data_IF_905531722801
#
_entry.id   IF_905531722801
#
_cell.length_a   1.000
_cell.length_b   1.000
_cell.length_c   1.000
_cell.angle_alpha   90.00
_cell.angle_beta   90.00
_cell.angle_gamma   90.00
#
_symmetry.space_group_name_H-M   'P 1'
#
loop_
_entity.id
_entity.type
_entity.pdbx_description
1 polymer ?
#
# COMPACT_ATOMS: atom_id res chain seq x y z
N UNK A 1 -27.87 -20.72 96.74
CA UNK A 1 -28.51 -20.51 95.73
C UNK A 1 -27.54 -19.87 94.41
N UNK A 2 -27.59 -20.99 93.64
CA UNK A 2 -27.01 -21.01 92.53
C UNK A 2 -27.41 -21.55 90.89
N UNK A 3 -28.08 -21.08 90.05
CA UNK A 3 -28.36 -21.76 88.84
C UNK A 3 -27.90 -20.50 88.05
N UNK A 4 -27.43 -20.94 86.94
CA UNK A 4 -27.37 -20.96 85.45
C UNK A 4 -26.17 -20.50 84.48
N UNK A 5 -25.63 -21.86 83.51
CA UNK A 5 -24.78 -21.17 82.43
C UNK A 5 -24.60 -22.65 81.89
N UNK A 6 -24.84 -23.16 80.47
CA UNK A 6 -24.34 -23.73 79.56
C UNK A 6 -25.13 -23.79 78.45
N UNK A 7 -24.31 -23.00 77.25
CA UNK A 7 -24.60 -23.93 75.73
C UNK A 7 -25.57 -22.96 74.67
N UNK A 8 -25.20 -23.03 73.77
CA UNK A 8 -24.36 -23.16 72.76
C UNK A 8 -24.08 -21.97 71.43
N UNK A 9 -22.89 -21.94 71.23
CA UNK A 9 -22.72 -21.28 69.84
C UNK A 9 -23.00 -22.69 68.52
N UNK A 10 -23.75 -22.11 67.66
CA UNK A 10 -23.53 -23.47 66.77
C UNK A 10 -24.65 -23.30 65.16
N UNK A 11 -24.96 -21.68 65.12
CA UNK A 11 -25.42 -21.46 63.84
C UNK A 11 -24.36 -20.43 63.14
N UNK A 12 -23.24 -20.13 63.07
CA UNK A 12 -22.07 -19.57 62.14
C UNK A 12 -21.48 -20.55 61.39
N UNK A 13 -21.22 -21.86 61.82
CA UNK A 13 -20.23 -22.38 60.89
C UNK A 13 -21.17 -23.37 59.76
N UNK A 14 -22.47 -23.69 59.61
CA UNK A 14 -23.49 -24.24 58.68
C UNK A 14 -23.29 -23.10 57.38
N UNK A 15 -23.11 -22.05 57.44
CA UNK A 15 -23.55 -20.88 56.77
C UNK A 15 -22.09 -20.74 55.35
N UNK A 16 -21.20 -20.96 56.31
CA UNK A 16 -19.23 -21.02 55.69
C UNK A 16 -19.58 -21.78 54.92
N UNK A 17 -19.74 -22.86 55.18
CA UNK A 17 -19.48 -24.19 54.80
C UNK A 17 -20.67 -24.29 53.52
N UNK A 18 -21.65 -24.09 53.61
CA UNK A 18 -22.73 -24.06 52.32
C UNK A 18 -22.06 -23.27 50.75
N UNK A 19 -21.70 -22.14 51.59
CA UNK A 19 -21.31 -21.26 50.78
C UNK A 19 -19.71 -21.45 49.64
N UNK A 20 -18.89 -22.31 50.74
CA UNK A 20 -17.82 -23.29 50.13
C UNK A 20 -17.95 -24.55 49.26
N UNK A 21 -18.99 -24.72 49.60
CA UNK A 21 -19.16 -26.15 48.79
C UNK A 21 -20.18 -25.59 47.78
N UNK A 22 -20.81 -24.49 47.18
CA UNK A 22 -21.22 -24.59 46.37
C UNK A 22 -20.36 -23.97 45.28
N UNK A 23 -19.29 -22.82 45.76
CA UNK A 23 -18.11 -22.23 45.22
C UNK A 23 -17.58 -23.26 44.34
N UNK A 24 -16.95 -24.24 45.14
CA UNK A 24 -16.68 -25.58 44.64
C UNK A 24 -17.34 -26.69 43.65
N UNK A 25 -18.59 -26.82 43.51
CA UNK A 25 -19.18 -27.48 42.82
C UNK A 25 -19.35 -26.67 41.66
N UNK A 26 -19.49 -25.02 41.44
CA UNK A 26 -19.68 -24.75 40.26
C UNK A 26 -17.93 -24.49 39.75
N UNK A 27 -16.81 -24.67 40.58
CA UNK A 27 -15.37 -24.91 39.54
C UNK A 27 -15.57 -25.89 39.12
N UNK A 28 -16.17 -27.35 39.48
CA UNK A 28 -16.06 -28.72 39.22
C UNK A 28 -16.60 -29.19 38.20
N UNK A 29 -18.30 -28.31 38.14
CA UNK A 29 -19.33 -28.39 36.75
C UNK A 29 -18.75 -27.24 36.14
N UNK A 30 -17.91 -26.62 35.90
CA UNK A 30 -16.69 -25.78 35.35
C UNK A 30 -16.10 -26.47 34.54
N UNK A 31 -15.30 -27.49 34.97
CA UNK A 31 -14.31 -28.50 34.35
C UNK A 31 -14.73 -29.14 33.42
N UNK A 32 -16.07 -29.86 33.01
CA UNK A 32 -16.74 -30.15 32.43
C UNK A 32 -17.39 -29.95 30.96
N UNK A 33 -16.99 -28.64 30.62
CA UNK A 33 -17.62 -28.15 29.30
C UNK A 33 -16.88 -27.13 28.86
N UNK A 34 -15.47 -28.02 28.30
CA UNK A 34 -14.53 -27.07 27.44
C UNK A 34 -14.87 -27.18 26.16
N UNK A 35 -15.64 -26.29 25.59
CA UNK A 35 -15.59 -26.75 24.10
C UNK A 35 -14.63 -26.93 23.69
N UNK A 36 -14.91 -28.42 22.67
CA UNK A 36 -13.75 -28.73 21.95
C UNK A 36 -12.80 -28.13 20.74
N UNK A 37 -11.37 -27.48 21.16
CA UNK A 37 -10.50 -26.74 20.10
C UNK A 37 -10.89 -27.76 19.31
N UNK A 38 -11.61 -28.00 18.26
CA UNK A 38 -11.62 -28.61 16.82
C UNK A 38 -10.39 -28.15 16.58
N UNK A 39 -9.11 -28.73 16.04
CA UNK A 39 -8.28 -28.16 15.64
C UNK A 39 -8.19 -28.17 13.99
N UNK A 40 -8.75 -26.89 13.25
CA UNK A 40 -8.87 -26.83 12.34
C UNK A 40 -7.01 -26.17 12.10
N UNK A 41 -6.66 -26.65 10.82
CA UNK A 41 -5.59 -25.56 10.54
C UNK A 41 -5.29 -24.35 9.61
N UNK A 42 -4.63 -23.92 10.32
CA UNK A 42 -4.02 -22.45 9.51
C UNK A 42 -4.36 -22.35 7.88
N UNK A 43 -5.04 -22.15 6.98
CA UNK A 43 -5.63 -21.52 6.02
C UNK A 43 -4.82 -20.07 5.81
N UNK A 44 -4.11 -20.08 5.23
CA UNK A 44 -3.22 -18.86 4.27
C UNK A 44 -4.25 -18.08 4.24
N UNK A 45 -4.09 -16.49 3.67
CA UNK A 45 -5.02 -15.84 3.36
C UNK A 45 -5.39 -15.50 2.43
N UNK A 46 -6.21 -16.14 1.56
CA UNK A 46 -6.84 -15.92 -0.06
C UNK A 46 -7.62 -15.21 0.27
N UNK A 47 -7.44 -14.09 -0.78
CA UNK A 47 -8.55 -12.82 -1.15
C UNK A 47 -9.43 -13.73 -1.81
N UNK A 48 -11.03 -13.67 -1.20
CA UNK A 48 -12.15 -13.97 -1.27
C UNK A 48 -12.57 -12.50 -1.74
N UNK A 49 -13.44 -12.11 -2.81
CA UNK A 49 -14.24 -11.11 -3.14
C UNK A 49 -15.75 -10.95 -2.12
N UNK A 50 -15.92 -10.45 -1.21
CA UNK A 50 -16.50 -10.21 -0.44
C UNK A 50 -16.10 -9.92 1.40
N UNK A 51 -16.02 -9.24 1.64
CA UNK A 51 -16.26 -8.79 3.02
C UNK A 51 -14.77 -9.13 4.27
N UNK A 52 -14.06 -8.21 4.07
CA UNK A 52 -13.48 -8.09 5.09
C UNK A 52 -11.98 -6.73 5.16
N UNK A 53 -12.23 -6.07 5.57
CA UNK A 53 -11.41 -5.17 6.31
C UNK A 53 -9.87 -4.81 5.44
N UNK A 54 -9.57 -4.62 4.76
CA UNK A 54 -8.58 -4.14 4.12
C UNK A 54 -8.61 -2.37 3.88
N UNK A 55 -7.54 -1.33 4.79
CA UNK A 55 -8.22 -0.48 4.86
C UNK A 55 -7.13 0.80 3.46
N UNK A 56 -6.89 -0.37 2.88
CA UNK A 56 -5.93 0.72 1.73
C UNK A 56 -7.00 0.77 0.50
N UNK A 57 -6.91 2.33 0.03
CA UNK A 57 -7.37 3.42 -0.89
C UNK A 57 -7.02 2.66 -2.73
N UNK A 58 -7.36 1.99 -3.22
CA UNK A 58 -7.37 1.32 -4.46
C UNK A 58 -7.47 2.56 -5.78
N UNK A 59 -6.44 3.15 -5.77
CA UNK A 59 -6.92 3.80 -7.16
C UNK A 59 -6.95 3.11 -8.31
N UNK A 60 -8.06 3.51 -9.20
CA UNK A 60 -8.48 2.82 -10.72
C UNK A 60 -7.32 3.32 -11.48
N UNK A 61 -6.40 2.16 -11.95
CA UNK A 61 -5.34 2.32 -13.02
C UNK A 61 -5.56 3.65 -13.98
N UNK A 62 -7.18 3.43 -14.76
CA UNK A 62 -7.40 4.51 -15.35
C UNK A 62 -7.04 6.51 -14.63
N UNK A 63 -7.31 6.53 -13.18
CA UNK A 63 -6.98 8.20 -12.38
C UNK A 63 -6.02 7.80 -12.25
N UNK A 64 -5.00 7.14 -12.61
CA UNK A 64 -3.05 7.06 -11.29
C UNK A 64 -3.07 8.33 -11.81
N UNK A 65 -2.83 8.61 -13.47
CA UNK A 65 -1.81 9.51 -13.73
C UNK A 65 -2.62 11.14 -13.33
N UNK A 66 -3.85 10.78 -13.07
CA UNK A 66 -4.42 12.39 -12.68
C UNK A 66 -4.63 12.25 -11.09
N UNK A 67 -4.77 11.23 -10.28
CA UNK A 67 -4.44 11.59 -9.28
C UNK A 67 -3.46 12.10 -8.43
N UNK A 68 -1.84 11.11 -9.28
CA UNK A 68 -0.22 11.61 -8.98
C UNK A 68 -0.60 13.33 -9.07
N UNK A 69 -1.10 13.47 -10.35
CA UNK A 69 -0.71 15.36 -10.64
C UNK A 69 -1.71 16.13 -9.83
N UNK A 70 -2.97 15.58 -9.23
CA UNK A 70 -3.54 16.33 -8.18
C UNK A 70 -2.63 16.55 -6.93
N UNK A 71 -1.73 15.39 -6.44
CA UNK A 71 -1.25 14.71 -5.20
C UNK A 71 -0.30 16.27 -5.19
N UNK A 72 0.32 16.06 -6.13
CA UNK A 72 1.51 17.08 -6.63
C UNK A 72 0.91 18.30 -6.32
N UNK A 73 -0.16 18.54 -7.05
CA UNK A 73 -0.73 19.93 -7.27
C UNK A 73 -0.92 20.85 -6.00
N UNK A 74 -1.63 19.91 -5.32
CA UNK A 74 -1.93 20.15 -3.84
C UNK A 74 -1.15 20.24 -2.83
N UNK A 75 0.17 19.13 -2.96
CA UNK A 75 1.20 19.35 -1.99
C UNK A 75 1.27 18.58 -0.89
N UNK A 76 -0.12 17.93 -1.41
CA UNK A 76 -0.48 16.31 0.18
C UNK A 76 -0.23 14.88 -1.03
N UNK A 77 -0.48 14.01 -0.06
CA UNK A 77 0.04 12.47 -0.64
C UNK A 77 -0.53 12.02 -1.06
N UNK A 78 -1.02 10.96 -2.62
CA UNK A 78 -1.62 10.04 -2.97
C UNK A 78 -2.72 9.94 -2.41
N UNK A 79 -2.38 8.70 -1.56
CA UNK A 79 -3.38 8.57 -0.50
C UNK A 79 -4.12 9.86 0.17
N UNK A 80 -4.35 10.71 0.12
CA UNK A 80 -5.23 11.47 0.82
C UNK A 80 -6.09 12.25 -0.03
N UNK A 81 -5.47 12.32 -1.58
CA UNK A 81 -6.21 12.58 -2.65
C UNK A 81 -6.71 11.32 -3.07
N UNK A 82 -6.44 10.52 -3.13
CA UNK A 82 -7.22 8.82 -3.66
C UNK A 82 -8.26 8.43 -2.40
N UNK A 83 -7.68 9.08 -1.48
CA UNK A 83 -9.02 8.44 0.05
C UNK A 83 -10.22 9.49 -0.01
N UNK A 84 -9.91 10.48 -0.27
CA UNK A 84 -10.96 11.36 -0.39
C UNK A 84 -12.17 11.28 -1.42
N UNK A 85 -11.58 11.22 -3.18
CA UNK A 85 -12.22 10.65 -4.35
C UNK A 85 -12.76 9.07 -3.90
N UNK A 86 -12.21 8.31 -3.40
CA UNK A 86 -13.29 7.31 -2.97
C UNK A 86 -14.34 7.71 -2.22
N UNK A 87 -13.95 8.59 -0.75
CA UNK A 87 -14.97 8.92 0.23
C UNK A 87 -15.78 9.93 -0.62
N UNK A 88 -15.54 10.72 -1.84
CA UNK A 88 -16.82 11.88 -2.64
C UNK A 88 -17.61 11.07 -3.22
N UNK A 89 -17.16 9.82 -4.15
CA UNK A 89 -18.11 9.01 -4.98
C UNK A 89 -17.68 8.07 -5.37
N UNK A 90 -17.30 7.07 -4.28
CA UNK A 90 -16.34 5.66 -4.38
C UNK A 90 -15.95 5.63 -5.84
N UNK A 91 -15.25 6.71 -6.89
CA UNK A 91 -15.04 6.42 -7.75
C UNK A 91 -16.08 6.51 -9.26
N UNK A 92 -17.18 6.97 -8.88
CA UNK A 92 -18.52 7.29 -9.59
C UNK A 92 -18.54 8.48 -10.38
N UNK A 93 -17.61 8.89 -11.73
CA UNK A 93 -17.64 9.89 -12.65
C UNK A 93 -19.20 10.74 -12.24
N UNK A 94 -20.03 10.09 -12.34
CA UNK A 94 -21.45 10.38 -12.55
C UNK A 94 -22.11 10.77 -11.34
N UNK A 95 -21.98 10.45 -10.34
CA UNK A 95 -22.11 11.03 -9.13
C UNK A 95 -22.92 12.46 -9.02
N UNK A 96 -24.36 12.71 -8.33
CA UNK A 96 -24.81 13.24 -8.16
C UNK A 96 -25.22 13.69 -6.45
N UNK A 97 -25.13 14.22 -6.28
CA UNK A 97 -25.44 14.43 -4.17
C UNK A 97 -26.89 14.87 -4.87
N UNK A 98 -27.79 14.97 -3.49
CA UNK A 98 -28.99 15.58 -3.49
C UNK A 98 -29.22 17.21 -3.10
N UNK A 99 -27.74 17.76 -2.85
CA UNK A 99 -27.67 18.82 -2.79
C UNK A 99 -26.80 19.50 -4.03
N UNK A 100 -26.54 18.89 -4.87
CA UNK A 100 -25.75 19.07 -6.22
C UNK A 100 -24.66 18.96 -6.53
N UNK A 101 -23.84 18.69 -5.68
CA UNK A 101 -22.37 18.11 -5.60
C UNK A 101 -22.41 16.98 -7.00
N UNK A 102 -21.21 17.28 -7.77
CA UNK A 102 -21.16 16.47 -9.08
C UNK A 102 -19.69 15.95 -9.52
N UNK A 103 -19.76 14.77 -9.77
CA UNK A 103 -18.79 13.63 -10.22
C UNK A 103 -17.91 13.46 -9.26
N UNK A 104 -16.69 12.87 -9.50
CA UNK A 104 -15.83 12.11 -9.23
C UNK A 104 -15.31 12.70 -7.84
N UNK A 105 -15.28 14.12 -7.57
CA UNK A 105 -14.58 14.92 -6.17
C UNK A 105 -15.83 15.94 -5.91
N UNK A 106 -16.99 15.32 -6.44
CA UNK A 106 -18.91 16.28 -5.57
C UNK A 106 -18.17 17.50 -5.70
N UNK A 107 -18.03 17.90 -6.37
CA UNK A 107 -17.58 19.44 -6.89
C UNK A 107 -19.30 20.21 -6.71
N UNK A 108 -19.61 21.25 -5.88
CA UNK A 108 -20.72 21.97 -5.30
C UNK A 108 -20.37 22.75 -6.88
N UNK A 109 -21.59 23.08 -7.49
CA UNK A 109 -21.49 24.16 -8.68
C UNK A 109 -20.66 25.50 -8.64
N UNK A 110 -20.64 26.53 -7.28
CA UNK A 110 -19.69 27.61 -7.38
C UNK A 110 -18.22 27.28 -7.35
N UNK A 111 -17.83 26.09 -6.55
CA UNK A 111 -16.82 25.86 -6.80
C UNK A 111 -16.59 25.65 -7.67
N UNK A 112 -16.95 24.40 -8.57
CA UNK A 112 -16.51 24.56 -9.73
C UNK A 112 -16.38 25.35 -11.19
N UNK A 113 -17.25 26.54 -10.86
CA UNK A 113 -16.94 27.64 -11.66
C UNK A 113 -15.45 28.39 -11.07
N UNK A 114 -15.09 28.55 -10.56
CA UNK A 114 -13.85 28.72 -9.23
C UNK A 114 -12.48 27.91 -9.76
N UNK A 115 -12.66 26.62 -9.87
CA UNK A 115 -11.77 25.41 -10.17
C UNK A 115 -11.98 24.20 -10.87
N UNK A 116 -12.65 24.53 -11.58
CA UNK A 116 -12.98 23.64 -13.07
C UNK A 116 -12.55 24.66 -14.24
N UNK A 117 -11.61 25.42 -14.34
CA UNK A 117 -11.08 25.74 -15.52
C UNK A 117 -11.85 25.72 -16.67
N UNK A 118 -13.65 25.91 -16.59
CA UNK A 118 -14.40 25.78 -18.01
C UNK A 118 -14.48 24.23 -18.29
N UNK A 119 -13.86 23.34 -17.95
CA UNK A 119 -14.15 21.90 -18.10
C UNK A 119 -15.42 21.46 -17.40
N UNK A 120 -15.49 19.95 -17.41
CA UNK A 120 -16.97 19.28 -16.85
C UNK A 120 -16.71 18.43 -15.59
N UNK A 121 -17.47 18.74 -14.22
CA UNK A 121 -17.28 18.05 -13.35
C UNK A 121 -17.20 16.39 -13.78
N UNK A 122 -18.12 15.76 -14.29
CA UNK A 122 -18.15 14.97 -15.21
C UNK A 122 -17.21 14.19 -15.66
N UNK A 123 -16.18 14.74 -15.86
CA UNK A 123 -15.11 13.95 -16.21
C UNK A 123 -14.14 14.17 -15.49
N UNK A 124 -13.23 12.82 -15.39
CA UNK A 124 -12.78 12.48 -14.16
C UNK A 124 -11.27 13.08 -14.52
N UNK A 125 -10.33 13.34 -15.66
CA UNK A 125 -9.14 14.60 -15.55
C UNK A 125 -9.57 15.98 -15.07
N UNK A 126 -10.67 16.04 -15.84
CA UNK A 126 -10.87 17.74 -15.05
C UNK A 126 -11.52 17.83 -13.73
N UNK A 127 -12.00 16.68 -13.45
CA UNK A 127 -12.23 16.71 -11.67
C UNK A 127 -11.43 16.42 -10.95
N UNK A 128 -10.64 15.75 -11.12
CA UNK A 128 -9.71 15.08 -10.12
C UNK A 128 -8.53 16.34 -10.27
N UNK A 129 -8.10 16.91 -12.03
CA UNK A 129 -7.20 18.13 -11.78
C UNK A 129 -7.79 19.37 -10.27
N UNK A 130 -9.14 19.49 -10.83
CA UNK A 130 -9.72 20.69 -10.08
C UNK A 130 -9.65 20.45 -8.78
N UNK A 131 -9.70 19.22 -8.40
CA UNK A 131 -9.73 18.97 -6.80
C UNK A 131 -8.30 19.05 -6.46
N UNK A 132 -7.26 18.78 -6.93
CA UNK A 132 -5.60 19.14 -7.02
C UNK A 132 -5.13 20.73 -6.58
N UNK A 133 -6.17 21.51 -7.34
CA UNK A 133 -5.79 22.93 -7.40
C UNK A 133 -6.75 23.13 -6.23
N UNK A 134 -8.15 23.07 -6.03
CA UNK A 134 -9.04 23.32 -4.53
C UNK A 134 -8.23 22.86 -3.88
N UNK A 135 -7.46 21.47 -2.98
CA UNK A 135 -7.16 21.38 -2.07
C UNK A 135 -5.68 22.16 -1.97
N UNK A 136 -5.19 22.42 -2.90
CA UNK A 136 -3.75 23.50 -3.24
C UNK A 136 -4.35 24.66 -1.90
N UNK A 137 -5.85 25.53 -2.54
CA UNK A 137 -6.10 26.68 -2.00
C UNK A 137 -6.58 26.11 -0.43
N UNK A 138 -7.28 25.52 -0.33
CA UNK A 138 -7.96 25.22 1.54
C UNK A 138 -6.82 24.92 2.24
N UNK A 139 -5.69 24.19 1.50
CA UNK A 139 -4.20 24.36 1.95
C UNK A 139 -3.90 25.28 2.72
N UNK A 140 -3.45 26.37 1.69
CA UNK A 140 -2.88 27.76 1.77
C UNK A 140 -4.00 28.56 2.75
N UNK A 141 -4.90 28.32 2.72
CA UNK A 141 -5.98 29.22 3.26
C UNK A 141 -6.10 28.99 5.15
N UNK A 142 -5.36 27.59 5.06
CA UNK A 142 -5.16 26.80 6.54
C UNK A 142 -4.18 27.13 6.94
N UNK A 143 -3.06 27.06 6.32
CA UNK A 143 -2.08 26.92 6.52
C UNK A 143 -0.93 27.64 8.52
N UNK A 144 -1.49 28.90 8.58
CA UNK A 144 -1.29 29.63 8.95
C UNK A 144 -1.80 29.54 10.77
N UNK A 145 -3.28 28.94 10.47
CA UNK A 145 -3.50 28.26 11.50
C UNK A 145 -3.40 26.85 12.13
N UNK A 146 -2.63 26.24 11.04
CA UNK A 146 -1.90 24.84 11.97
C UNK A 146 -1.62 24.41 12.55
N UNK A 147 -1.49 23.41 13.66
CA UNK A 147 -0.49 23.43 14.49
C UNK A 147 -0.02 21.98 14.15
N UNK A 148 1.11 22.18 13.37
CA UNK A 148 1.89 21.26 12.65
C UNK A 148 1.62 20.67 11.49
N UNK A 149 1.96 19.82 10.73
CA UNK A 149 1.73 18.90 9.12
C UNK A 149 0.49 18.22 9.24
N UNK A 150 -0.06 17.34 10.09
CA UNK A 150 -0.98 16.41 10.99
C UNK A 150 -2.08 17.06 10.74
N UNK A 151 -1.92 18.79 11.55
CA UNK A 151 -2.96 18.88 11.60
C UNK A 151 -3.71 19.86 10.29
N UNK A 152 -2.57 20.49 9.83
CA UNK A 152 -2.59 20.99 8.61
C UNK A 152 -3.53 20.32 7.63
N UNK A 153 -2.89 18.98 7.82
CA UNK A 153 -4.04 17.90 6.67
C UNK A 153 -5.41 18.11 7.20
N UNK A 154 -5.77 17.80 8.56
CA UNK A 154 -6.80 17.70 8.82
C UNK A 154 -7.82 18.69 8.49
N UNK A 155 -7.31 20.17 8.98
CA UNK A 155 -7.92 21.71 8.59
C UNK A 155 -8.18 21.51 7.05
N UNK A 156 -7.43 21.04 6.05
CA UNK A 156 -7.62 21.28 4.63
C UNK A 156 -8.74 20.05 4.19
N UNK A 157 -8.73 18.96 5.31
CA UNK A 157 -9.83 18.26 4.81
C UNK A 157 -11.24 18.47 5.15
N UNK A 158 -11.46 19.18 6.75
CA UNK A 158 -12.27 19.83 7.19
C UNK A 158 -13.59 21.10 6.52
N UNK A 159 -12.33 21.51 5.86
CA UNK A 159 -12.42 22.57 4.91
C UNK A 159 -12.91 22.35 3.37
N UNK A 160 -12.74 21.28 3.07
CA UNK A 160 -13.14 20.58 2.02
C UNK A 160 -14.79 20.35 2.07
N UNK A 161 -15.05 19.27 3.31
CA UNK A 161 -16.50 18.98 4.01
C UNK A 161 -17.70 19.80 4.26
N UNK A 162 -16.94 20.57 5.03
CA UNK A 162 -17.52 21.90 5.74
C UNK A 162 -17.80 23.02 5.14
N UNK A 163 -16.87 23.12 4.63
CA UNK A 163 -16.51 24.52 3.70
C UNK A 163 -15.91 25.20 4.47
N UNK A 164 -14.78 26.22 3.47
CA UNK A 164 -14.10 27.04 4.35
C UNK A 164 -14.57 28.03 5.48
N UNK A 165 -15.59 28.19 5.05
CA UNK A 165 -16.51 29.57 5.76
C UNK A 165 -17.04 29.09 6.91
N UNK A 166 -17.21 27.58 6.91
CA UNK A 166 -17.91 26.93 8.27
C UNK A 166 -16.16 26.89 9.42
N UNK A 167 -15.19 26.44 8.88
CA UNK A 167 -13.93 26.39 9.44
C UNK A 167 -13.41 27.89 9.99
N UNK A 168 -13.46 28.80 9.55
CA UNK A 168 -13.24 29.93 9.47
C UNK A 168 -14.31 30.31 10.79
N UNK A 169 -15.44 30.10 10.80
CA UNK A 169 -17.00 30.24 11.90
C UNK A 169 -16.07 29.37 13.06
N UNK A 170 -15.66 28.35 13.20
CA UNK A 170 -15.35 27.64 14.32
C UNK A 170 -14.10 27.88 14.28
N UNK A 171 -13.66 28.97 14.21
CA UNK A 171 -12.05 29.47 14.40
C UNK A 171 -10.84 28.17 14.48
N UNK A 172 -10.79 27.57 13.00
CA UNK A 172 -10.39 26.77 13.08
C UNK A 172 -9.93 25.51 13.72
N UNK A 173 -10.51 25.44 14.85
CA UNK A 173 -10.67 24.69 16.11
C UNK A 173 -11.07 23.06 15.58
N UNK A 174 -10.01 22.35 15.38
CA UNK A 174 -11.04 20.63 15.19
C UNK A 174 -11.44 20.77 16.19
N UNK A 175 -11.28 20.44 17.23
CA UNK A 175 -12.46 20.32 18.48
C UNK A 175 -13.45 20.85 18.48
N UNK A 176 -14.00 22.28 18.24
CA UNK A 176 -15.61 22.48 17.91
C UNK A 176 -15.82 21.85 16.17
N UNK A 177 -14.33 21.44 14.87
CA UNK A 177 -15.02 21.27 13.74
C UNK A 177 -15.30 19.74 14.05
N UNK A 178 -14.89 18.67 15.10
CA UNK A 178 -14.87 17.63 15.44
C UNK A 178 -16.81 17.33 16.11
N UNK A 179 -17.38 18.40 16.32
CA UNK A 179 -18.47 18.31 16.98
C UNK A 179 -19.69 17.67 15.37
N UNK A 180 -19.00 18.30 14.26
CA UNK A 180 -20.03 18.54 13.14
C UNK A 180 -19.41 16.84 12.68
N UNK A 181 -20.53 15.87 13.07
CA UNK A 181 -20.07 14.21 12.69
C UNK A 181 -19.80 13.31 11.45
N UNK A 182 -20.48 14.72 10.65
CA UNK A 182 -20.06 14.27 9.01
C UNK A 182 -18.77 14.54 8.19
N UNK A 183 -18.13 16.30 8.95
CA UNK A 183 -16.74 16.41 8.59
C UNK A 183 -15.67 15.68 9.44
N UNK A 184 -16.35 15.16 10.82
CA UNK A 184 -15.31 14.12 11.95
C UNK A 184 -15.06 13.25 11.04
N UNK A 185 -16.15 12.09 10.53
CA UNK A 185 -15.91 11.05 10.16
C UNK A 185 -15.29 11.07 8.76
N UNK A 186 -15.63 12.07 7.82
CA UNK A 186 -15.18 12.65 6.75
C UNK A 186 -13.47 12.47 6.82
N UNK A 187 -12.80 13.16 8.03
CA UNK A 187 -11.67 13.49 8.32
C UNK A 187 -10.83 12.07 8.61
N UNK A 188 -11.25 11.36 9.56
CA UNK A 188 -10.89 10.21 10.16
C UNK A 188 -10.87 9.21 9.30
N UNK A 189 -12.08 9.01 8.47
CA UNK A 189 -12.32 8.16 7.30
C UNK A 189 -10.50 8.38 6.16
N UNK A 190 -10.76 9.61 5.85
CA UNK A 190 -10.06 9.70 5.04
C UNK A 190 -8.14 9.60 5.65
N UNK A 191 -8.05 10.10 6.41
CA UNK A 191 -6.69 10.00 7.42
C UNK A 191 -6.25 8.35 7.75
N UNK A 192 -7.50 7.79 7.72
CA UNK A 192 -7.03 6.64 8.21
C UNK A 192 -7.02 5.56 7.14
N UNK A 193 -7.79 5.69 5.96
CA UNK A 193 -7.13 5.18 4.62
C UNK A 193 -6.49 5.67 3.75
N UNK A 194 -5.61 7.04 4.17
CA UNK A 194 -4.60 7.71 3.76
C UNK A 194 -3.38 6.83 4.47
N UNK A 195 -2.92 5.78 5.44
CA UNK A 195 -2.17 5.55 5.75
C UNK A 195 -2.07 4.03 5.62
N UNK A 196 -2.63 3.26 4.79
CA UNK A 196 -2.49 1.85 4.08
C UNK A 196 -2.06 2.32 2.74
N UNK A 197 -1.45 1.06 1.94
CA UNK A 197 -0.34 1.19 0.60
C UNK A 197 -0.88 1.68 -0.59
N UNK A 198 -0.65 2.45 -0.97
CA UNK A 198 -1.47 3.38 -2.46
C UNK A 198 -0.65 2.73 -3.57
N UNK A 199 -0.71 2.01 -3.91
CA UNK A 199 -0.43 1.14 -5.13
C UNK A 199 -1.14 0.14 -5.80
N UNK A 200 -1.62 0.50 -7.10
CA UNK A 200 -3.18 0.00 -7.25
C UNK A 200 -3.33 -1.45 -7.19
N UNK A 201 -3.75 -2.42 -5.98
CA UNK A 201 -3.78 -3.53 -5.26
C UNK A 201 -5.46 -3.81 -5.26
N UNK A 202 -6.39 -3.73 -6.45
CA UNK A 202 -7.47 -4.44 -6.47
C UNK A 202 -7.90 -4.73 -8.11
N UNK A 203 -7.22 -5.67 -8.18
CA UNK A 203 -7.99 -6.70 -9.82
C UNK A 203 -8.66 -7.62 -9.25
N UNK A 204 -10.02 -8.13 -8.91
CA UNK A 204 -10.27 -9.44 -9.24
C UNK A 204 -10.64 -9.79 -10.90
N UNK A 205 -10.27 -11.47 -10.91
CA UNK A 205 -9.76 -11.75 -12.30
C UNK A 205 -11.01 -12.02 -12.64
N UNK A 206 -11.30 -11.29 -14.14
CA UNK A 206 -12.31 -11.66 -14.69
C UNK A 206 -12.47 -11.14 -16.19
N UNK A 207 -11.54 -11.48 -17.09
CA UNK A 207 -11.68 -11.42 -18.83
C UNK A 207 -11.86 -10.35 -19.47
N UNK A 208 -11.21 -9.75 -20.57
CA UNK A 208 -10.36 -10.40 -21.36
C UNK A 208 -9.42 -9.52 -21.97
N UNK A 209 -8.35 -10.11 -22.99
CA UNK A 209 -7.56 -9.36 -23.32
C UNK A 209 -6.04 -10.10 -23.43
N UNK A 210 -5.57 -10.85 -24.34
CA UNK A 210 -4.40 -11.70 -24.87
C UNK A 210 -3.53 -10.65 -24.91
N UNK A 211 -2.59 -11.09 -24.10
CA UNK A 211 -0.80 -10.59 -24.25
C UNK A 211 0.22 -10.89 -22.88
N UNK A 212 0.93 -12.26 -23.17
CA UNK A 212 1.45 -12.17 -21.51
C UNK A 212 2.04 -10.74 -21.15
N UNK A 213 2.20 -10.44 -19.77
CA UNK A 213 2.85 -9.49 -19.43
C UNK A 213 2.30 -8.70 -18.32
N UNK A 214 1.42 -8.89 -17.62
CA UNK A 214 0.88 -8.03 -16.85
C UNK A 214 1.31 -8.75 -14.97
N UNK A 215 2.00 -7.98 -14.24
CA UNK A 215 2.56 -7.11 -14.34
C UNK A 215 4.06 -7.21 -13.53
N UNK A 216 4.89 -7.12 -14.54
CA UNK A 216 5.97 -7.57 -13.93
C UNK A 216 6.93 -6.38 -13.36
N UNK A 217 6.03 -5.20 -13.27
CA UNK A 217 6.79 -3.69 -12.84
C UNK A 217 6.26 -3.41 -11.62
N UNK A 218 5.01 -3.53 -11.64
CA UNK A 218 4.29 -3.81 -10.48
C UNK A 218 4.56 -4.59 -9.46
N UNK A 219 4.97 -5.76 -9.61
CA UNK A 219 5.31 -6.93 -8.71
C UNK A 219 7.04 -6.15 -8.59
N UNK A 220 7.75 -5.63 -9.24
CA UNK A 220 9.25 -5.00 -9.07
C UNK A 220 9.25 -4.18 -8.11
N UNK A 221 8.38 -3.10 -8.12
CA UNK A 221 7.84 -1.97 -6.92
C UNK A 221 7.57 -2.37 -6.20
N UNK A 222 6.56 -3.65 -6.19
CA UNK A 222 6.29 -3.94 -4.51
C UNK A 222 7.46 -4.81 -3.99
N UNK A 223 8.22 -4.93 -4.13
CA UNK A 223 9.40 -6.07 -3.83
C UNK A 223 10.66 -5.13 -3.73
N UNK A 224 10.69 -4.05 -4.06
CA UNK A 224 11.94 -3.28 -3.98
C UNK A 224 11.70 -2.09 -2.68
N UNK A 225 12.22 -2.08 -1.99
CA UNK A 225 12.36 -1.12 -0.97
C UNK A 225 12.10 0.74 -1.62
N UNK A 226 11.58 1.12 -1.48
CA UNK A 226 11.28 3.25 -1.18
C UNK A 226 13.20 3.62 -0.75
N UNK A 227 13.06 3.14 0.55
CA UNK A 227 14.50 3.67 0.57
C UNK A 227 15.74 2.85 0.39
N UNK A 228 16.76 3.67 -0.13
CA UNK A 228 18.18 3.11 -0.04
C UNK A 228 19.03 2.89 0.86
N UNK A 229 19.35 1.70 1.28
CA UNK A 229 19.87 0.92 2.51
C UNK A 229 20.95 0.57 2.08
N UNK A 230 22.69 1.26 2.51
CA UNK A 230 23.99 0.65 2.01
C UNK A 230 23.95 -0.50 3.69
N UNK A 231 24.59 -1.50 3.23
CA UNK A 231 25.29 -2.28 4.13
C UNK A 231 26.71 -2.23 3.73
N UNK A 232 27.27 -2.63 5.03
CA UNK A 232 28.81 -2.99 4.84
C UNK A 232 28.69 -4.39 3.84
N UNK A 233 29.90 -4.57 3.01
CA UNK A 233 30.42 -5.64 2.55
C UNK A 233 30.64 -6.84 2.80
N UNK A 234 29.61 -8.06 2.56
CA UNK A 234 29.87 -9.12 3.45
C UNK A 234 29.01 -10.29 2.38
N UNK A 235 29.58 -11.44 2.38
CA UNK A 235 29.38 -12.52 1.87
C UNK A 235 28.58 -13.76 2.37
N UNK A 236 28.06 -13.20 3.90
CA UNK A 236 27.19 -14.03 4.67
C UNK A 236 26.03 -14.39 3.93
N UNK A 237 25.86 -15.70 4.39
CA UNK A 237 24.26 -16.23 4.26
C UNK A 237 23.22 -15.42 5.09
N UNK A 238 22.43 -14.97 3.68
CA UNK A 238 20.85 -13.99 4.35
C UNK A 238 21.37 -12.87 4.43
N UNK A 239 22.66 -12.79 3.83
CA UNK A 239 23.05 -11.16 3.99
C UNK A 239 22.05 -9.77 3.00
N UNK A 240 22.07 -9.10 4.06
CA UNK A 240 20.86 -8.13 3.18
C UNK A 240 19.40 -8.51 3.75
N UNK A 241 18.93 -9.69 4.96
CA UNK A 241 17.75 -9.64 5.09
C UNK A 241 16.63 -9.03 6.22
N UNK A 242 17.29 -8.78 6.81
CA UNK A 242 16.82 -7.85 7.90
C UNK A 242 17.01 -6.49 7.34
N UNK A 243 17.09 -5.93 6.68
CA UNK A 243 17.63 -4.50 5.55
C UNK A 243 16.06 -4.61 4.64
N UNK A 244 16.21 -5.72 3.72
CA UNK A 244 15.29 -6.24 2.99
C UNK A 244 13.88 -6.08 2.99
N UNK A 245 13.19 -5.74 2.52
CA UNK A 245 11.66 -5.35 2.91
C UNK A 245 11.24 -7.21 2.58
N UNK A 246 10.43 -6.91 3.58
CA UNK A 246 9.76 -8.19 4.28
C UNK A 246 9.22 -9.14 3.07
N UNK A 247 8.40 -8.61 2.30
CA UNK A 247 7.38 -9.46 0.98
C UNK A 247 8.70 -9.66 0.20
N UNK A 248 9.09 -8.94 0.04
CA UNK A 248 10.68 -9.61 -1.07
C UNK A 248 11.34 -10.54 -0.07
N UNK A 249 11.46 -10.67 1.00
CA UNK A 249 12.12 -12.01 1.93
C UNK A 249 11.61 -13.15 1.57
N UNK A 250 9.85 -12.86 2.22
CA UNK A 250 9.24 -13.90 1.71
C UNK A 250 8.88 -14.45 0.67
N UNK A 251 8.77 -13.30 -0.60
CA UNK A 251 8.95 -13.91 -1.95
C UNK A 251 9.99 -14.62 -2.58
N UNK A 252 11.13 -14.07 -2.15
CA UNK A 252 12.59 -14.76 -2.25
C UNK A 252 12.64 -16.16 -1.92
N UNK A 253 12.19 -16.49 -0.91
CA UNK A 253 12.15 -17.73 -0.42
C UNK A 253 10.83 -18.88 -0.70
N UNK A 254 10.12 -17.88 -0.94
CA UNK A 254 8.63 -18.95 -1.59
C UNK A 254 8.95 -19.50 -3.07
N UNK A 255 9.63 -18.26 -4.04
CA UNK A 255 9.75 -18.73 -5.63
C UNK A 255 11.48 -19.35 -5.48
N UNK A 256 12.45 -19.17 -5.33
CA UNK A 256 13.73 -19.34 -5.10
C UNK A 256 14.27 -20.46 -4.27
N UNK A 257 13.51 -21.43 -3.99
CA UNK A 257 13.88 -22.52 -3.04
C UNK A 257 15.23 -22.96 -2.82
N UNK A 258 16.03 -22.72 -3.66
CA UNK A 258 17.05 -23.54 -3.72
C UNK A 258 18.67 -22.10 -3.02
N UNK A 259 18.22 -21.23 -2.56
CA UNK A 259 18.64 -19.96 -2.24
C UNK A 259 18.96 -19.92 -0.13
N UNK A 260 18.70 -21.21 0.50
CA UNK A 260 18.99 -21.16 2.22
C UNK A 260 20.44 -20.33 1.75
N UNK A 261 21.30 -19.76 1.13
CA UNK A 261 22.18 -18.73 1.07
C UNK A 261 21.87 -17.50 0.24
N UNK A 262 20.77 -16.82 -0.21
CA UNK A 262 20.55 -15.85 -0.90
C UNK A 262 21.20 -14.67 -0.01
N UNK A 263 21.85 -13.98 -0.97
CA UNK A 263 22.22 -12.39 -0.79
C UNK A 263 20.71 -11.90 -1.08
N UNK A 264 20.18 -11.26 -0.22
CA UNK A 264 18.83 -10.34 -0.44
C UNK A 264 19.51 -9.27 -1.15
N UNK A 265 20.59 -8.70 -1.12
CA UNK A 265 21.46 -8.06 -1.70
C UNK A 265 21.62 -8.52 -3.07
N UNK A 266 21.59 -9.49 -3.85
CA UNK A 266 21.77 -9.75 -5.19
C UNK A 266 21.08 -9.64 -6.26
N UNK A 267 21.55 -8.50 -7.59
CA UNK A 267 20.58 -8.16 -8.48
C UNK A 267 19.68 -9.27 -9.15
N UNK A 268 20.19 -10.59 -9.71
CA UNK A 268 19.97 -11.99 -10.04
C UNK A 268 19.04 -11.92 -9.33
N UNK A 269 19.02 -12.43 -8.22
CA UNK A 269 18.25 -13.24 -7.55
C UNK A 269 16.65 -12.59 -7.36
N UNK A 270 16.85 -10.77 -7.42
CA UNK A 270 15.69 -10.27 -7.12
C UNK A 270 15.13 -10.38 -8.64
N UNK A 271 15.64 -9.79 -9.47
CA UNK A 271 14.94 -10.02 -10.73
C UNK A 271 14.38 -10.77 -11.14
N UNK A 272 14.91 -12.02 -10.50
CA UNK A 272 14.91 -13.96 -10.99
C UNK A 272 13.10 -13.97 -9.74
N UNK A 273 13.42 -13.24 -8.62
CA UNK A 273 11.63 -13.33 -7.84
C UNK A 273 11.01 -12.84 -8.59
N UNK A 274 11.49 -11.04 -8.87
CA UNK A 274 10.06 -10.67 -9.68
C UNK A 274 9.81 -11.59 -11.06
N UNK A 275 10.49 -12.57 -11.67
CA UNK A 275 10.41 -12.45 -13.01
C UNK A 275 8.79 -14.14 -12.62
N UNK A 276 9.02 -14.98 -11.80
CA UNK A 276 9.04 -15.83 -11.07
C UNK A 276 7.72 -15.54 -10.42
N UNK A 277 7.87 -14.42 -9.87
CA UNK A 277 6.46 -13.95 -8.72
C UNK A 277 5.41 -13.51 -9.44
N UNK A 278 5.47 -12.66 -10.66
CA UNK A 278 4.43 -12.04 -11.47
C UNK A 278 4.28 -13.21 -12.74
N UNK A 279 4.90 -14.23 -12.24
CA UNK A 279 4.21 -14.98 -13.46
C UNK A 279 4.77 -14.87 -14.82
N UNK A 280 5.46 -14.14 -15.24
CA UNK A 280 5.92 -13.43 -16.45
C UNK A 280 6.77 -14.47 -17.08
N UNK A 281 7.76 -15.36 -16.16
CA UNK A 281 8.65 -16.23 -16.59
C UNK A 281 8.95 -16.77 -15.15
N UNK A 282 7.96 -18.53 -15.09
CA UNK A 282 7.97 -18.90 -14.12
C UNK A 282 9.56 -19.70 -14.08
N UNK A 283 10.27 -20.13 -15.11
CA UNK A 283 11.63 -21.13 -15.28
C UNK A 283 12.57 -19.52 -15.13
N UNK A 284 12.38 -18.32 -15.12
CA UNK A 284 13.65 -17.37 -15.22
C UNK A 284 14.45 -17.56 -14.02
N UNK A 285 16.09 -17.69 -14.76
CA UNK A 285 16.98 -18.27 -14.32
C UNK A 285 17.70 -17.48 -13.00
N UNK A 286 17.75 -18.19 -11.65
CA UNK A 286 18.37 -17.86 -10.34
C UNK A 286 19.17 -16.41 -10.21
N UNK A 287 20.38 -16.52 -10.63
CA UNK A 287 21.58 -16.35 -10.22
C UNK A 287 22.42 -16.47 -11.36
N UNK A 288 23.54 -15.78 -11.95
CA UNK A 288 24.61 -15.69 -12.77
C UNK A 288 23.94 -15.16 -13.66
N UNK A 289 24.12 -13.52 -13.51
CA UNK A 289 24.34 -12.24 -14.63
C UNK A 289 24.89 -12.69 -15.68
N UNK A 290 26.18 -12.87 -15.72
CA UNK A 290 27.14 -12.92 -17.11
C UNK A 290 26.22 -14.53 -17.88
N UNK A 291 26.87 -15.66 -16.53
CA UNK A 291 27.27 -16.79 -17.49
C UNK A 291 25.85 -17.93 -17.63
N UNK A 292 24.00 -16.89 -17.24
CA UNK A 292 22.97 -18.09 -17.17
C UNK A 292 22.17 -16.89 -17.42
N UNK A 293 22.08 -15.56 -16.75
CA UNK A 293 20.70 -14.69 -16.90
C UNK A 293 20.70 -14.28 -18.39
N UNK A 294 22.32 -13.64 -18.39
CA UNK A 294 22.09 -13.03 -20.06
C UNK A 294 22.19 -13.96 -21.21
N UNK A 295 22.86 -15.34 -21.22
CA UNK A 295 22.57 -16.16 -22.35
C UNK A 295 21.13 -16.79 -22.30
N UNK A 296 20.52 -16.91 -21.12
CA UNK A 296 18.73 -17.02 -21.32
C UNK A 296 18.02 -15.93 -21.74
N UNK A 297 18.08 -15.14 -21.75
CA UNK A 297 17.38 -14.21 -22.00
C UNK A 297 17.83 -14.12 -23.95
N UNK A 298 19.01 -14.63 -24.06
CA UNK A 298 19.55 -14.09 -25.74
C UNK A 298 18.95 -15.71 -26.45
N UNK A 299 18.65 -16.66 -25.68
CA UNK A 299 18.52 -17.32 -26.55
C UNK A 299 16.77 -18.12 -26.39
N UNK A 300 16.07 -17.94 -25.40
CA UNK A 300 14.63 -17.76 -24.72
C UNK A 300 13.75 -17.31 -26.13
N UNK A 301 13.06 -18.13 -26.86
CA UNK A 301 11.88 -17.44 -27.66
C UNK A 301 10.99 -16.13 -27.00
N UNK A 302 10.96 -16.20 -25.61
CA UNK A 302 10.16 -15.19 -24.73
C UNK A 302 10.81 -13.91 -25.04
N UNK A 303 12.07 -13.80 -25.42
CA UNK A 303 12.57 -12.10 -25.07
C UNK A 303 13.21 -11.66 -26.34
N UNK A 304 12.85 -10.67 -26.76
CA UNK A 304 13.26 -9.86 -27.69
C UNK A 304 14.30 -9.27 -26.76
N UNK A 305 15.65 -9.31 -27.53
CA UNK A 305 16.90 -8.96 -27.04
C UNK A 305 17.30 -7.33 -27.80
N UNK A 306 17.73 -6.43 -27.33
CA UNK A 306 18.26 -5.05 -28.71
C UNK A 306 19.25 -4.52 -27.41
N UNK A 307 19.68 -3.66 -28.37
CA UNK A 307 21.04 -2.33 -27.62
C UNK A 307 20.27 -0.96 -27.78
N UNK A 308 19.42 -0.51 -26.44
CA UNK A 308 19.09 0.63 -26.23
C UNK A 308 19.79 2.11 -27.02
N UNK A 309 19.53 2.63 -28.08
CA UNK A 309 19.97 4.15 -28.11
C UNK A 309 19.60 5.25 -26.85
N UNK A 310 18.47 5.01 -26.42
CA UNK A 310 17.97 6.16 -26.20
C UNK A 310 17.19 5.44 -25.02
N UNK A 311 16.70 5.99 -23.92
CA UNK A 311 15.56 5.91 -23.28
C UNK A 311 14.55 5.13 -24.00
N UNK A 312 13.48 6.43 -24.64
CA UNK A 312 12.60 5.88 -25.46
C UNK A 312 12.25 4.37 -25.84
N UNK A 313 13.55 4.23 -26.05
CA UNK A 313 13.55 2.59 -26.56
C UNK A 313 13.37 1.69 -25.56
N UNK A 314 13.27 2.01 -24.03
CA UNK A 314 12.88 0.64 -22.94
C UNK A 314 11.21 1.02 -22.86
N UNK A 315 10.53 0.15 -22.60
CA UNK A 315 9.30 0.10 -22.02
C UNK A 315 9.45 -0.75 -20.30
N UNK A 316 8.64 0.01 -19.75
CA UNK A 316 8.70 -0.72 -18.01
C UNK A 316 8.29 -1.91 -18.12
N UNK A 317 9.18 -2.86 -17.35
CA UNK A 317 9.15 -4.01 -17.02
C UNK A 317 10.60 -4.32 -18.29
N UNK A 318 10.81 -3.91 -18.89
CA UNK A 318 12.20 -4.33 -20.16
C UNK A 318 13.16 -5.15 -18.74
N UNK A 319 13.43 -6.33 -19.10
CA UNK A 319 15.39 -6.78 -18.53
C UNK A 319 16.43 -6.02 -18.97
N UNK A 320 17.28 -4.98 -17.88
CA UNK A 320 18.11 -4.23 -18.39
C UNK A 320 19.37 -5.21 -17.79
N UNK A 321 20.37 -5.31 -18.59
CA UNK A 321 21.64 -6.31 -18.73
C UNK A 321 23.06 -6.34 -18.81
N UNK A 322 23.79 -6.18 -18.32
CA UNK A 322 25.72 -5.92 -18.29
C UNK A 322 26.24 -7.01 -17.60
N UNK A 323 27.08 -7.66 -17.91
CA UNK A 323 28.57 -8.52 -17.16
C UNK A 323 28.41 -7.89 -15.49
N UNK A 324 27.81 -8.77 -14.83
CA UNK A 324 27.47 -8.74 -13.50
C UNK A 324 26.45 -8.24 -12.65
N UNK A 325 26.11 -7.25 -13.70
CA UNK A 325 24.72 -6.86 -13.59
C UNK A 325 23.06 -7.02 -14.09
N UNK A 326 22.05 -7.02 -13.08
CA UNK A 326 20.79 -6.97 -14.01
C UNK A 326 19.74 -6.45 -13.05
N UNK A 327 18.67 -5.79 -14.02
CA UNK A 327 17.97 -4.55 -13.11
C UNK A 327 16.43 -4.64 -13.98
N UNK A 328 15.59 -4.47 -13.12
CA UNK A 328 14.19 -3.93 -13.97
C UNK A 328 14.25 -2.55 -14.53
N UNK A 329 13.77 -2.26 -16.13
CA UNK A 329 13.20 -0.56 -15.76
C UNK A 329 12.02 0.00 -15.31
N UNK A 330 11.77 0.63 -14.83
CA UNK A 330 10.76 1.02 -13.91
C UNK A 330 10.18 2.77 -14.78
N UNK A 331 10.58 2.77 -15.88
CA UNK A 331 9.99 4.12 -16.36
C UNK A 331 11.21 5.08 -16.69
N UNK A 332 10.52 6.53 -16.83
CA UNK A 332 10.86 8.00 -16.54
C UNK A 332 10.49 8.70 -15.44
N UNK A 333 11.68 9.26 -14.52
CA UNK A 333 11.25 10.05 -13.44
C UNK A 333 11.17 11.41 -14.41
N UNK A 334 10.24 12.32 -13.79
CA UNK A 334 10.14 13.50 -14.27
C UNK A 334 10.97 14.48 -13.99
N UNK A 335 11.60 14.44 -12.58
CA UNK A 335 13.28 15.42 -12.62
C UNK A 335 14.56 14.21 -11.81
N UNK A 336 15.69 14.69 -12.26
CA UNK A 336 16.99 14.11 -11.96
C UNK A 336 17.44 13.16 -13.03
N UNK A 337 18.76 13.33 -12.56
CA UNK A 337 19.69 12.44 -13.25
C UNK A 337 18.66 11.03 -14.02
N UNK A 338 18.95 10.17 -14.62
CA UNK A 338 17.84 9.46 -15.61
C UNK A 338 18.17 7.69 -15.04
N UNK A 339 16.32 7.34 -15.01
CA UNK A 339 15.92 6.20 -14.76
C UNK A 339 15.99 5.94 -12.97
N UNK A 340 14.76 5.23 -12.89
CA UNK A 340 14.82 4.54 -11.30
C UNK A 340 14.92 3.18 -12.16
N UNK A 341 15.93 2.83 -12.09
CA UNK A 341 15.83 0.96 -12.25
C UNK A 341 15.68 0.36 -11.12
N UNK A 342 14.99 -0.75 -10.31
CA UNK A 342 14.96 -1.64 -9.70
C UNK A 342 15.52 -2.54 -9.74
N UNK A 343 16.64 -2.86 -8.82
CA UNK A 343 18.01 -3.54 -8.44
C UNK A 343 18.07 -3.33 -7.00
N UNK A 344 19.10 -4.82 -6.88
CA UNK A 344 19.65 -4.89 -5.78
C UNK A 344 21.40 -4.69 -5.91
N UNK A 345 22.27 -4.41 -5.22
CA UNK A 345 23.70 -4.50 -5.60
C UNK A 345 24.19 -5.68 -4.79
N UNK A 346 25.28 -6.48 -5.45
CA UNK A 346 25.79 -7.48 -4.91
C UNK A 346 26.51 -6.81 -3.45
N UNK A 347 26.33 -8.05 -2.19
CA UNK A 347 27.39 -8.02 -1.06
C UNK A 347 26.99 -6.46 -0.41
N UNK A 348 26.52 -5.69 -0.72
CA UNK A 348 25.54 -4.25 -0.55
C UNK A 348 24.71 -3.23 0.26
N UNK A 349 23.50 -3.85 -0.98
CA UNK A 349 22.42 -2.90 -1.02
C UNK A 349 20.88 -4.01 -1.49
N UNK A 350 20.48 -3.97 -0.48
CA UNK A 350 18.60 -4.82 -0.77
C UNK A 350 18.47 -4.21 -2.25
N UNK A 351 17.43 -4.85 -3.11
CA UNK A 351 16.98 -4.01 -3.52
C UNK A 351 15.95 -2.89 -3.87
N UNK A 352 15.95 -1.79 -4.54
CA UNK A 352 15.63 -0.34 -4.65
C UNK A 352 15.11 0.31 -5.79
N UNK A 353 14.43 1.35 -6.21
CA UNK A 353 13.89 1.92 -7.17
C UNK A 353 14.81 3.44 -7.32
N UNK A 354 15.82 3.54 -6.65
CA UNK A 354 16.63 4.78 -7.03
C UNK A 354 17.67 4.59 -7.66
N UNK A 355 18.34 3.75 -8.36
CA UNK A 355 19.55 3.33 -9.22
C UNK A 355 19.21 3.93 -10.27
N UNK A 356 20.04 4.40 -11.10
CA UNK A 356 20.29 5.36 -12.48
C UNK A 356 21.42 4.65 -13.05
N UNK A 357 21.37 4.37 -14.24
CA UNK A 357 22.27 3.65 -15.26
C UNK A 357 22.15 4.18 -16.60
N UNK A 358 23.49 4.42 -16.89
CA UNK A 358 23.59 5.46 -18.66
C UNK A 358 23.25 4.65 -19.03
N UNK A 359 22.85 5.09 -20.68
CA UNK A 359 22.14 4.50 -21.90
C UNK A 359 23.55 3.82 -22.29
N UNK A 360 22.76 2.36 -22.99
CA UNK A 360 23.99 2.06 -23.66
C UNK A 360 25.47 1.08 -23.05
N UNK A 361 25.34 0.65 -21.93
CA UNK A 361 25.80 0.04 -21.33
C UNK A 361 25.18 -1.21 -20.64
N UNK A 362 24.07 -1.66 -21.35
CA UNK A 362 23.46 -2.82 -21.02
C UNK A 362 22.91 -3.00 -22.46
N UNK A 363 22.16 -4.43 -22.66
CA UNK A 363 21.75 -5.28 -23.21
C UNK A 363 20.24 -4.82 -22.78
N UNK A 364 19.07 -5.09 -23.24
CA UNK A 364 17.91 -4.93 -23.05
C UNK A 364 17.26 -6.30 -23.56
N UNK A 365 16.23 -6.52 -22.66
CA UNK A 365 15.23 -7.78 -22.82
C UNK A 365 13.83 -7.41 -23.04
N UNK A 366 12.88 -7.32 -24.35
CA UNK A 366 11.60 -7.76 -23.31
C UNK A 366 11.04 -8.50 -24.15
N UNK A 367 9.99 -9.15 -22.98
CA UNK A 367 9.28 -10.43 -22.54
C UNK A 367 7.95 -9.90 -24.15
N UNK A 368 8.10 -10.63 -24.68
CA UNK A 368 7.38 -10.63 -26.05
C UNK A 368 6.46 -12.15 -25.92
N UNK A 369 6.68 -12.82 -25.35
CA UNK A 369 5.78 -14.37 -25.22
C UNK A 369 5.85 -14.52 -23.84
N UNK A 370 4.72 -14.95 -23.10
CA UNK A 370 3.91 -15.17 -21.93
C UNK A 370 4.24 -17.02 -21.72
#
# INVERSE_FOLDING_TARGET
>A
MIVRKLIPTLLGAAVVFATAIILLIVLVLGLLTAPSEDASAAEEPTCTPGGGNSSAVVVPDEYQDYVDAAAKESGLSVGIIAAQLKAESNWDPKAVSPVGAKGLAQFMPETWKEFGNGGDPFNPKDAIAAQGRYMKHLKNLVKDHAKGDKNLVELTLAAYNAGPGKVKELDYDMNKINKIEETRNYVENITKAAKGDYTTDCEDPGDSGAGGGGDILKTAKHLAWDKRVQLPRSTAARHGEDAAKPEYVKASQKYNKSVTTAFFTDCGVYVATVMRASGADKKFPLRGTTDVQLPYLKQSDKYKTFKPKSEGDLKAGDIMITPGHIYIYSGKRRSGPANTSLAASLYTRPPSGQDTYGFGSYTAARLVKG
#
